data_IF_077965476206
#
_entry.id   IF_077965476206
#
_cell.length_a   1.000
_cell.length_b   1.000
_cell.length_c   1.000
_cell.angle_alpha   90.00
_cell.angle_beta   90.00
_cell.angle_gamma   90.00
#
_symmetry.space_group_name_H-M   'P 1'
#
loop_
_entity.id
_entity.type
_entity.pdbx_description
1 polymer ?
#
# COMPACT_ATOMS: atom_id res chain seq x y z
N UNK A 1 6.92 13.95 1.76
CA UNK A 1 7.85 12.91 2.26
C UNK A 1 6.80 11.71 2.41
N UNK A 2 7.23 10.77 2.66
CA UNK A 2 6.66 9.34 2.98
C UNK A 2 6.51 9.32 4.35
N UNK A 3 4.99 9.66 5.12
CA UNK A 3 4.83 9.54 6.10
C UNK A 3 5.78 8.11 7.19
N UNK A 4 5.81 7.11 6.29
CA UNK A 4 6.29 5.81 6.76
C UNK A 4 7.59 5.61 6.03
N UNK A 5 8.38 5.28 6.90
CA UNK A 5 9.48 4.53 6.20
C UNK A 5 9.30 3.37 5.91
N UNK A 6 10.29 2.74 4.88
CA UNK A 6 10.22 1.35 4.46
C UNK A 6 11.92 0.78 5.07
N UNK A 7 10.82 0.23 6.01
CA UNK A 7 11.29 -0.87 7.31
C UNK A 7 10.93 -1.96 7.48
N UNK A 8 11.47 -3.03 7.66
CA UNK A 8 11.32 -4.21 8.23
C UNK A 8 10.02 -4.63 9.11
N UNK A 9 10.12 -3.69 9.88
CA UNK A 9 8.89 -3.24 10.90
C UNK A 9 7.81 -3.16 10.48
N UNK A 10 7.99 -2.04 9.68
CA UNK A 10 6.51 -1.52 8.70
C UNK A 10 6.12 -2.63 7.55
N UNK A 11 7.08 -3.04 7.13
CA UNK A 11 6.88 -4.32 6.15
C UNK A 11 5.85 -5.35 7.03
N UNK A 12 6.22 -5.64 7.99
CA UNK A 12 5.41 -6.97 8.61
C UNK A 12 4.55 -6.55 9.24
N UNK A 13 4.27 -5.28 9.59
CA UNK A 13 2.79 -4.90 10.42
C UNK A 13 1.92 -4.05 9.11
N UNK A 14 2.32 -4.07 7.75
CA UNK A 14 1.67 -3.43 6.50
C UNK A 14 0.73 -5.25 5.82
N UNK A 15 -0.44 -5.05 5.93
CA UNK A 15 -1.43 -6.29 5.20
C UNK A 15 -1.33 -6.19 3.83
N UNK A 16 -0.67 -5.21 2.84
CA UNK A 16 -0.41 -4.41 1.98
C UNK A 16 -0.63 -5.98 0.99
N UNK A 17 0.35 -6.83 1.15
CA UNK A 17 0.32 -8.22 0.74
C UNK A 17 -0.98 -8.98 0.16
N UNK A 18 -2.11 -8.67 1.07
CA UNK A 18 -3.29 -8.99 1.14
C UNK A 18 -4.78 -8.49 0.40
N UNK A 19 -3.93 -7.29 0.02
CA UNK A 19 -5.12 -6.41 -0.44
C UNK A 19 -5.72 -7.13 -1.21
N UNK A 20 -6.95 -6.69 -1.51
CA UNK A 20 -7.81 -7.40 -3.27
C UNK A 20 -7.74 -6.35 -3.85
N UNK A 21 -7.39 -5.29 -3.85
CA UNK A 21 -6.48 -3.99 -5.17
C UNK A 21 -5.61 -4.80 -5.45
N UNK A 22 -4.64 -5.84 -5.30
CA UNK A 22 -3.64 -6.47 -6.05
C UNK A 22 -4.14 -7.71 -6.40
N UNK A 23 -4.86 -8.46 -6.29
CA UNK A 23 -4.95 -10.08 -6.53
C UNK A 23 -5.05 -10.12 -7.89
N UNK A 24 -5.97 -9.14 -8.64
CA UNK A 24 -5.83 -9.46 -9.98
C UNK A 24 -4.92 -8.56 -10.86
N UNK A 25 -3.54 -7.84 -10.09
CA UNK A 25 -2.95 -7.38 -10.47
C UNK A 25 -1.31 -8.28 -10.95
N UNK A 26 -1.29 -7.89 -12.42
CA UNK A 26 0.12 -9.00 -12.94
C UNK A 26 1.44 -8.13 -12.43
N UNK A 27 1.01 -7.49 -12.20
CA UNK A 27 2.47 -6.23 -11.78
C UNK A 27 3.19 -6.64 -10.44
N UNK A 28 2.04 -7.08 -9.52
CA UNK A 28 1.90 -7.07 -8.21
C UNK A 28 2.56 -8.69 -7.72
N UNK A 29 2.00 -9.75 -8.82
CA UNK A 29 2.32 -10.76 -8.61
C UNK A 29 3.97 -10.83 -9.29
N UNK A 30 4.18 -10.12 -10.02
CA UNK A 30 5.72 -9.89 -10.42
C UNK A 30 6.27 -9.62 -9.44
N UNK A 31 6.29 -8.41 -8.73
CA UNK A 31 6.81 -7.50 -7.86
C UNK A 31 6.79 -8.66 -6.59
N UNK A 32 5.71 -9.55 -6.27
CA UNK A 32 6.47 -10.56 -5.15
C UNK A 32 7.53 -11.61 -5.61
N UNK A 33 7.26 -11.79 -7.05
CA UNK A 33 8.30 -12.59 -6.79
C UNK A 33 9.88 -12.32 -7.11
N UNK A 34 9.82 -11.11 -7.57
CA UNK A 34 11.13 -10.25 -7.48
C UNK A 34 11.79 -9.59 -6.17
N UNK A 35 10.61 -10.16 -5.20
CA UNK A 35 11.05 -9.68 -3.80
C UNK A 35 11.12 -8.11 -3.66
N UNK A 36 10.48 -7.46 -4.19
CA UNK A 36 10.51 -5.84 -4.37
C UNK A 36 9.47 -5.47 -3.18
N UNK A 37 10.26 -4.65 -2.52
CA UNK A 37 9.67 -4.18 -0.97
C UNK A 37 8.69 -2.73 -1.35
N UNK A 38 9.11 -2.38 -2.45
CA UNK A 38 8.40 -1.11 -2.45
C UNK A 38 7.01 -1.09 -2.96
N UNK A 39 6.56 -2.23 -3.07
CA UNK A 39 4.98 -1.91 -3.57
C UNK A 39 4.31 -2.88 -2.20
N UNK A 40 4.81 -3.36 -0.92
CA UNK A 40 4.53 -4.01 -0.09
C UNK A 40 4.04 -2.84 0.70
N UNK A 41 4.40 -1.51 1.22
CA UNK A 41 4.02 -0.36 1.80
C UNK A 41 3.11 0.63 1.51
N UNK A 42 2.88 0.63 0.04
CA UNK A 42 1.81 1.42 -0.58
C UNK A 42 0.58 2.28 0.37
N UNK A 43 0.29 1.07 1.44
CA UNK A 43 -0.62 1.70 2.67
C UNK A 43 -0.57 2.44 2.95
N UNK A 44 0.63 2.98 2.87
CA UNK A 44 1.74 3.84 3.92
C UNK A 44 2.39 5.13 3.59
N UNK A 45 3.33 4.61 2.47
CA UNK A 45 4.07 5.51 1.60
C UNK A 45 2.99 6.26 0.43
N UNK A 46 2.06 5.91 0.15
CA UNK A 46 1.79 6.12 -1.21
C UNK A 46 1.01 5.63 -2.51
N UNK A 47 0.98 5.88 -3.85
CA UNK A 47 0.64 5.66 -4.97
C UNK A 47 1.72 4.06 -5.22
N UNK A 48 0.65 2.87 -5.53
CA UNK A 48 1.68 1.75 -5.81
C UNK A 48 2.38 2.27 -7.04
N UNK A 49 3.22 1.75 -7.51
CA UNK A 49 3.79 1.43 -8.80
C UNK A 49 3.01 0.86 -9.80
N UNK A 50 2.28 -0.13 -9.57
CA UNK A 50 1.91 -0.92 -10.69
C UNK A 50 0.17 -0.15 -10.79
N UNK A 51 -0.19 -0.23 -12.36
CA UNK A 51 -0.95 0.69 -12.90
C UNK A 51 -2.30 -0.48 -13.36
N UNK A 52 -2.17 -1.48 -12.71
CA UNK A 52 -3.26 -2.49 -13.15
C UNK A 52 -3.84 -3.18 -11.57
N UNK A 53 -3.92 -2.21 -11.19
CA UNK A 53 -4.28 -2.17 -9.58
C UNK A 53 -5.87 -1.99 -9.94
N UNK A 54 -6.99 -3.03 -9.36
CA UNK A 54 -8.28 -2.66 -9.29
C UNK A 54 -8.60 -1.66 -8.50
N UNK A 55 -9.16 -0.58 -8.63
CA UNK A 55 -9.65 0.95 -8.23
C UNK A 55 -11.10 0.84 -7.42
N UNK A 56 -11.61 -0.57 -7.97
CA UNK A 56 -13.16 -0.61 -7.79
C UNK A 56 -12.98 -1.28 -6.39
N UNK A 57 -12.01 -2.31 -6.06
CA UNK A 57 -11.79 -3.27 -4.75
C UNK A 57 -11.46 -2.15 -3.60
N UNK A 58 -11.88 -2.65 -2.57
CA UNK A 58 -11.22 -1.74 -1.30
C UNK A 58 -9.82 -2.28 -0.78
N UNK A 59 -8.96 -1.11 -0.41
CA UNK A 59 -7.58 -1.39 0.43
C UNK A 59 -7.92 -1.32 1.73
N UNK A 60 -7.52 -2.74 2.38
CA UNK A 60 -7.43 -3.06 3.86
C UNK A 60 -6.61 -2.08 4.24
N UNK A 61 -6.06 -1.32 3.93
CA UNK A 61 -4.83 -0.38 4.82
C UNK A 61 -5.69 0.02 6.31
N UNK A 62 -6.71 0.46 7.07
CA UNK A 62 -7.08 0.29 8.51
C UNK A 62 -6.77 -0.84 8.95
N UNK A 63 -6.98 -1.98 8.61
CA UNK A 63 -6.03 -3.25 8.96
C UNK A 63 -4.77 -3.41 9.30
N UNK A 64 -3.99 -2.41 8.79
CA UNK A 64 -2.35 -2.37 8.98
C UNK A 64 -2.26 -1.60 10.35
N UNK A 65 -1.52 -2.16 11.13
CA UNK A 65 -0.48 -1.62 12.20
C UNK A 65 -0.37 -0.19 12.34
N UNK A 66 0.52 -0.31 11.17
CA UNK A 66 1.37 0.67 10.38
C UNK A 66 -0.08 1.86 10.12
N UNK A 67 -1.09 1.84 9.73
CA UNK A 67 -2.41 2.80 9.52
C UNK A 67 -2.29 3.54 10.99
N UNK A 68 -2.67 2.80 11.99
CA UNK A 68 -2.88 2.82 13.85
C UNK A 68 -2.02 3.60 14.03
N UNK A 69 -0.45 3.25 14.19
CA UNK A 69 0.33 3.88 14.40
C UNK A 69 0.93 4.53 14.24
N UNK A 70 0.90 5.44 12.71
CA UNK A 70 1.17 6.62 11.90
C UNK A 70 -0.04 7.50 12.06
N UNK A 71 -1.24 7.24 12.81
CA UNK A 71 -2.33 8.26 12.19
C UNK A 71 -2.54 8.27 11.42
N UNK A 72 -2.72 7.61 10.07
CA UNK A 72 -2.90 7.71 8.84
C UNK A 72 -4.33 7.80 8.34
N UNK A 73 -5.20 8.43 7.41
CA UNK A 73 -6.37 8.73 7.32
C UNK A 73 -6.57 8.60 5.85
N UNK A 74 -7.34 7.65 5.42
CA UNK A 74 -7.72 7.69 4.03
C UNK A 74 -7.87 5.98 3.50
N UNK A 75 -8.90 5.99 2.62
CA UNK A 75 -8.74 4.12 2.30
C UNK A 75 -8.46 4.00 0.97
N UNK A 76 -7.74 5.08 -0.09
CA UNK A 76 -7.58 5.08 -1.20
C UNK A 76 -6.02 5.11 -1.60
N UNK A 77 -5.54 5.28 -0.42
CA UNK A 77 -3.67 4.68 -0.59
C UNK A 77 -3.21 4.21 -1.49
N UNK A 78 -3.45 2.96 -1.56
CA UNK A 78 -2.99 2.08 -2.88
C UNK A 78 -3.24 2.21 -4.15
N UNK A 79 -4.51 3.50 -4.62
CA UNK A 79 -4.44 3.71 -6.21
C UNK A 79 -4.75 5.31 -6.34
N UNK A 80 -4.51 6.18 -5.33
CA UNK A 80 -5.25 7.74 -4.99
C UNK A 80 -3.54 8.06 -4.87
N UNK A 81 -3.17 7.59 -3.65
CA UNK A 81 -1.99 8.00 -2.54
C UNK A 81 -2.24 8.43 -1.42
N UNK A 82 -1.88 9.51 -0.38
CA UNK A 82 -1.81 9.73 0.60
C UNK A 82 -3.18 10.73 0.52
N UNK A 83 -3.70 10.53 1.68
CA UNK A 83 -5.10 12.41 1.71
C UNK A 83 -3.99 13.00 1.87
N UNK A 84 -3.25 13.62 2.26
CA UNK A 84 -2.03 14.68 2.23
C UNK A 84 -1.78 15.14 1.22
N UNK A 85 -1.54 14.07 -0.38
CA UNK A 85 -1.15 14.90 -1.78
C UNK A 85 -2.31 15.02 -2.52
N UNK A 86 -3.70 15.56 -1.85
CA UNK A 86 -4.46 16.49 -2.64
C UNK A 86 -4.10 18.02 -2.15
N UNK A 87 -3.22 18.13 -2.53
CA UNK A 87 -2.65 19.59 -2.96
C UNK A 87 -2.29 20.48 -4.31
#
# INVERSE_FOLDING_TARGET
>A
MPRVTLDEKNLRHCRCPYCPVQDKSECTKKNAELKKDSDKLYCSTGKSSCTDLNEKERCICPTCLVWSEYDLSGLYYCTKGSADDNG
#
